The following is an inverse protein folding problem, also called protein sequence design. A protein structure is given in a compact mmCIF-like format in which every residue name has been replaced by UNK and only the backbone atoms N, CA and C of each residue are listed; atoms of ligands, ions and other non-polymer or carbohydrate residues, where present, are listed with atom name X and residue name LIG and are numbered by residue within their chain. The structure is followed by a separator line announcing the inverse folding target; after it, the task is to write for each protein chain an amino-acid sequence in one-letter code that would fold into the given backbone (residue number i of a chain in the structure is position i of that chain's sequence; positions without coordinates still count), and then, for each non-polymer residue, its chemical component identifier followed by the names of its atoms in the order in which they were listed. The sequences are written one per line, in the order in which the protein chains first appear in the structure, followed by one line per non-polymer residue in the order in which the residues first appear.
data_IF_863829561211
#
_entry.id   IF_863829561211
#
_cell.length_a   1.000
_cell.length_b   1.000
_cell.length_c   1.000
_cell.angle_alpha   90.00
_cell.angle_beta   90.00
_cell.angle_gamma   90.00
#
_symmetry.space_group_name_H-M   'P 1'
#
loop_
_entity.id
_entity.type
_entity.pdbx_description
1 polymer ?
#
# COMPACT_ATOMS: atom_id res chain seq x y z
N UNK A 1 23.76 10.23 34.04
CA UNK A 1 23.30 11.60 34.07
C UNK A 1 22.56 11.86 32.65
N UNK A 2 23.04 11.32 31.75
CA UNK A 2 22.15 11.28 30.49
C UNK A 2 20.86 10.97 30.51
N UNK A 3 20.57 9.49 31.44
CA UNK A 3 19.05 9.56 31.49
C UNK A 3 17.86 10.72 32.19
N UNK A 4 18.15 11.47 33.31
CA UNK A 4 17.92 12.24 33.66
C UNK A 4 17.60 13.73 32.89
N UNK A 5 18.09 13.84 31.71
CA UNK A 5 18.15 14.55 31.06
C UNK A 5 17.04 14.51 29.84
N UNK A 6 16.85 13.05 29.59
CA UNK A 6 15.96 12.34 28.80
C UNK A 6 14.63 12.42 29.35
N UNK A 7 14.76 11.92 30.61
CA UNK A 7 13.20 11.96 31.29
C UNK A 7 12.91 13.12 31.47
N UNK A 8 13.10 14.13 31.63
CA UNK A 8 12.96 15.75 31.84
C UNK A 8 12.40 16.26 30.52
N UNK A 9 13.08 15.53 29.95
CA UNK A 9 12.79 15.99 27.99
C UNK A 9 11.52 15.57 27.86
N UNK A 10 11.07 14.18 28.36
CA UNK A 10 9.76 13.35 28.39
C UNK A 10 8.57 13.91 28.88
N UNK A 11 8.83 14.79 30.19
CA UNK A 11 7.88 15.26 31.30
C UNK A 11 7.77 16.67 30.05
N UNK A 12 8.78 17.48 29.79
CA UNK A 12 8.41 18.69 29.30
C UNK A 12 7.55 18.50 27.86
N UNK A 13 7.63 17.64 27.25
CA UNK A 13 6.87 16.95 25.94
C UNK A 13 5.63 16.27 26.03
N UNK A 14 5.63 15.61 27.37
CA UNK A 14 3.92 15.39 27.84
C UNK A 14 3.47 16.40 27.88
N UNK A 15 3.92 17.65 29.38
CA UNK A 15 3.27 19.08 29.57
C UNK A 15 2.77 19.56 27.97
N UNK A 16 3.94 19.34 26.93
CA UNK A 16 3.53 19.94 25.82
C UNK A 16 1.74 19.32 24.83
N UNK A 17 2.26 18.33 25.04
CA UNK A 17 0.87 17.20 24.53
C UNK A 17 -0.11 17.74 25.44
N UNK A 18 -0.31 17.66 26.56
CA UNK A 18 -1.46 17.88 27.55
C UNK A 18 -1.92 19.62 27.26
N UNK A 19 -0.81 20.61 26.60
CA UNK A 19 -1.28 21.63 26.51
C UNK A 19 -1.73 21.43 25.06
N UNK A 20 -1.87 20.89 23.90
CA UNK A 20 -2.34 20.21 22.48
C UNK A 20 -1.38 21.07 21.71
N UNK A 21 0.28 21.35 22.33
CA UNK A 21 0.94 21.84 21.68
C UNK A 21 1.90 21.05 20.98
N UNK A 22 1.40 19.86 19.71
CA UNK A 22 1.96 19.14 19.47
C UNK A 22 3.31 19.10 18.85
N UNK A 23 3.54 20.15 18.22
CA UNK A 23 4.62 20.84 17.21
C UNK A 23 5.82 21.06 18.47
N UNK A 24 5.70 21.54 19.69
CA UNK A 24 6.44 21.74 20.56
C UNK A 24 7.27 20.45 21.00
N UNK A 25 5.89 19.59 21.43
CA UNK A 25 6.86 18.23 21.49
C UNK A 25 7.46 17.38 20.98
N UNK A 26 7.13 17.65 19.43
CA UNK A 26 8.32 17.22 18.91
C UNK A 26 9.31 17.74 18.82
N UNK A 27 9.44 19.17 18.96
CA UNK A 27 10.62 20.10 18.82
C UNK A 27 11.84 19.39 19.81
N UNK A 28 10.95 19.10 21.02
CA UNK A 28 11.85 19.15 22.52
C UNK A 28 12.30 17.43 22.47
N UNK A 29 11.53 16.54 21.31
CA UNK A 29 11.82 15.39 21.37
C UNK A 29 13.06 15.06 20.64
N UNK A 30 12.71 15.80 19.27
CA UNK A 30 14.46 15.70 18.53
C UNK A 30 15.39 16.10 19.10
N UNK A 31 15.15 17.10 19.75
CA UNK A 31 16.48 18.01 20.63
C UNK A 31 16.81 17.02 21.42
N UNK A 32 16.20 15.77 22.25
CA UNK A 32 16.36 15.35 23.17
C UNK A 32 17.18 13.72 22.93
N UNK A 33 15.95 13.36 21.70
CA UNK A 33 15.79 11.74 21.30
C UNK A 33 16.22 12.09 19.62
N UNK A 34 17.11 12.73 18.89
CA UNK A 34 17.20 12.98 17.76
C UNK A 34 17.16 11.64 16.84
N UNK A 35 17.55 10.46 16.85
CA UNK A 35 17.38 8.78 16.69
C UNK A 35 15.93 8.21 16.75
N UNK A 36 14.91 8.81 17.95
CA UNK A 36 14.05 8.03 18.36
C UNK A 36 13.82 6.80 18.76
N UNK A 37 14.75 5.89 18.96
CA UNK A 37 14.75 4.45 19.53
C UNK A 37 14.68 4.12 20.91
N UNK A 38 14.15 5.05 21.87
CA UNK A 38 13.23 4.39 22.85
C UNK A 38 11.75 4.68 22.67
N UNK A 39 11.14 3.82 23.42
CA UNK A 39 9.63 3.32 23.36
C UNK A 39 8.88 4.73 23.64
N UNK A 40 9.31 5.01 24.37
CA UNK A 40 8.71 6.33 25.26
C UNK A 40 8.96 7.88 24.10
N UNK A 41 9.99 7.74 23.78
CA UNK A 41 10.26 8.93 22.88
C UNK A 41 9.28 8.55 21.36
N UNK A 42 9.18 7.36 20.96
CA UNK A 42 8.13 7.23 19.95
C UNK A 42 6.83 7.31 20.51
N UNK A 43 6.50 6.58 21.73
CA UNK A 43 4.75 6.96 22.24
C UNK A 43 4.35 8.75 22.25
N UNK A 44 5.55 8.81 22.80
CA UNK A 44 5.27 10.91 23.07
C UNK A 44 5.47 11.59 21.21
N UNK A 45 6.29 11.30 20.65
CA UNK A 45 6.01 11.66 19.62
C UNK A 45 4.53 11.06 18.37
N UNK A 46 4.56 9.93 18.64
CA UNK A 46 3.12 9.50 17.86
C UNK A 46 2.34 10.59 18.25
N UNK A 47 1.65 10.40 19.60
CA UNK A 47 0.72 11.47 20.31
C UNK A 47 0.87 13.13 20.16
N UNK A 48 2.12 13.35 20.17
CA UNK A 48 2.12 14.68 19.56
C UNK A 48 1.99 15.10 17.93
N UNK A 49 2.17 13.85 17.14
CA UNK A 49 2.08 13.86 15.50
C UNK A 49 0.35 14.13 15.37
N UNK A 50 -0.22 12.98 16.20
CA UNK A 50 -1.41 12.30 16.27
C UNK A 50 -2.16 14.29 16.53
N UNK A 51 -1.69 14.80 17.54
CA UNK A 51 -2.53 16.14 17.59
C UNK A 51 -2.51 16.92 16.62
N UNK A 52 -1.28 17.49 15.96
CA UNK A 52 -0.80 17.47 14.93
C UNK A 52 -1.51 17.69 13.81
N UNK A 53 -1.96 16.23 13.26
CA UNK A 53 -2.65 15.51 12.45
C UNK A 53 -4.37 15.80 12.46
N UNK A 54 -5.08 16.13 14.21
CA UNK A 54 -5.66 16.87 14.09
C UNK A 54 -6.12 17.85 13.61
N UNK A 55 -4.99 19.01 14.30
CA UNK A 55 -5.26 20.36 13.91
C UNK A 55 -5.03 20.56 12.31
N UNK A 56 -4.72 19.57 11.51
CA UNK A 56 -4.23 20.39 10.39
C UNK A 56 -5.24 19.20 9.63
N UNK A 57 -5.96 18.65 10.08
CA UNK A 57 -6.65 17.52 9.39
C UNK A 57 -6.26 17.02 8.21
N UNK A 58 -4.91 16.79 8.77
CA UNK A 58 -3.84 16.08 7.68
C UNK A 58 -3.76 14.12 7.82
N UNK A 59 -4.29 13.20 6.52
CA UNK A 59 -4.14 12.33 6.55
C UNK A 59 -3.04 11.50 6.78
N UNK A 60 -2.32 12.16 6.05
CA UNK A 60 -0.76 11.64 5.77
C UNK A 60 -0.38 11.43 7.44
N UNK A 61 -0.34 12.38 8.06
CA UNK A 61 -0.14 12.64 9.97
C UNK A 61 -0.58 11.90 10.55
N UNK A 62 -1.80 11.43 10.23
CA UNK A 62 -2.71 10.45 11.29
C UNK A 62 -2.16 9.03 10.64
N UNK A 63 -1.59 8.58 9.57
CA UNK A 63 -0.48 7.16 9.44
C UNK A 63 0.57 7.26 9.87
N UNK A 64 1.10 8.62 9.90
CA UNK A 64 2.74 8.49 10.52
C UNK A 64 2.43 8.48 12.04
N UNK A 65 1.38 8.64 12.31
CA UNK A 65 1.42 8.68 14.08
C UNK A 65 0.94 7.64 14.35
N UNK A 66 0.23 6.70 13.34
CA UNK A 66 0.02 5.54 13.57
C UNK A 66 1.31 4.43 13.66
N UNK A 67 2.02 4.82 12.38
CA UNK A 67 3.40 4.19 12.83
C UNK A 67 4.14 4.27 13.86
N UNK A 68 4.28 4.88 14.13
CA UNK A 68 4.90 5.69 15.07
C UNK A 68 4.65 4.82 16.67
N UNK A 69 3.50 4.84 16.75
CA UNK A 69 2.74 4.46 17.95
C UNK A 69 2.82 2.67 18.24
N UNK A 70 2.31 2.25 16.53
CA UNK A 70 2.76 0.73 16.11
C UNK A 70 3.92 0.45 16.45
N UNK A 71 4.71 1.34 16.29
CA UNK A 71 6.71 0.95 16.71
C UNK A 71 6.81 0.69 18.32
N UNK A 72 6.62 1.96 18.73
CA UNK A 72 6.26 2.03 20.48
C UNK A 72 5.85 0.86 21.23
N UNK A 73 4.82 0.05 20.71
CA UNK A 73 4.09 -1.04 21.03
C UNK A 73 4.75 -1.74 20.69
N UNK A 74 5.85 -2.94 19.61
CA UNK A 74 6.06 -3.54 19.11
C UNK A 74 7.93 -3.40 19.96
N UNK A 75 8.12 -2.35 20.21
CA UNK A 75 9.32 -2.15 20.95
C UNK A 75 8.83 -2.36 22.41
N UNK A 76 7.92 -1.61 23.35
CA UNK A 76 7.13 -2.08 24.49
C UNK A 76 5.77 -2.79 24.51
N UNK A 77 5.84 -3.76 24.57
CA UNK A 77 4.29 -4.46 24.40
C UNK A 77 3.79 -4.48 26.11
N UNK A 78 4.13 -4.31 26.74
CA UNK A 78 3.83 -3.50 27.93
C UNK A 78 2.78 -2.44 28.99
N UNK A 79 3.45 -1.44 27.75
CA UNK A 79 2.83 -0.03 28.02
C UNK A 79 1.63 0.14 27.80
N UNK A 80 0.94 -0.17 28.69
CA UNK A 80 -0.35 0.11 28.48
C UNK A 80 -0.79 1.65 28.05
N UNK A 81 -0.05 2.63 28.58
CA UNK A 81 -0.26 3.49 27.45
C UNK A 81 -0.42 4.11 26.02
N UNK A 82 0.66 3.57 25.64
CA UNK A 82 0.87 3.24 24.20
C UNK A 82 0.04 2.59 23.87
N UNK A 83 -1.02 1.56 24.24
CA UNK A 83 -1.24 0.87 23.56
C UNK A 83 -2.69 1.50 23.56
N UNK A 84 -2.81 2.08 24.43
CA UNK A 84 -4.68 2.71 24.61
C UNK A 84 -4.47 3.96 23.51
N UNK A 85 -3.58 4.88 23.51
CA UNK A 85 -3.45 5.55 22.85
C UNK A 85 -3.12 5.17 21.06
N UNK A 86 -2.94 4.45 20.96
CA UNK A 86 -2.88 3.87 19.46
C UNK A 86 -4.10 3.26 18.99
N UNK A 87 -5.15 2.99 20.07
CA UNK A 87 -6.32 2.21 19.76
C UNK A 87 -7.38 3.26 19.65
N UNK A 88 -7.04 4.45 20.66
CA UNK A 88 -7.82 5.69 20.18
C UNK A 88 -7.57 6.36 19.54
N UNK A 89 -6.12 6.70 18.84
CA UNK A 89 -6.31 6.89 17.41
C UNK A 89 -6.56 6.11 16.42
N UNK A 90 -6.25 4.33 16.22
CA UNK A 90 -7.48 4.11 14.98
C UNK A 90 -8.72 4.19 15.36
N UNK A 91 -9.21 4.09 16.44
CA UNK A 91 -10.82 4.24 16.27
C UNK A 91 -11.28 5.89 15.82
N UNK A 92 -9.79 6.71 15.98
CA UNK A 92 -10.87 8.30 15.55
C UNK A 92 -10.44 8.31 14.01
N UNK A 93 -9.27 7.15 13.32
CA UNK A 93 -8.97 7.03 12.15
C UNK A 93 -10.29 6.65 10.73
N UNK A 94 -10.68 5.20 11.91
CA UNK A 94 -11.63 4.35 11.51
C UNK A 94 -13.53 5.31 10.97
N UNK A 95 -13.24 6.01 12.05
CA UNK A 95 -14.69 7.25 12.40
C UNK A 95 -14.34 8.04 11.30
N UNK A 96 -13.10 8.93 10.57
CA UNK A 96 -12.87 9.28 10.00
C UNK A 96 -12.60 8.70 8.50
N UNK A 97 -12.74 7.50 8.30
CA UNK A 97 -12.14 6.72 6.68
C UNK A 97 -11.12 6.76 6.80
N UNK A 98 -10.02 7.20 7.22
CA UNK A 98 -8.52 7.47 7.39
C UNK A 98 -7.84 5.86 7.36
N UNK A 99 -7.34 5.34 6.53
CA UNK A 99 -6.95 3.94 6.28
C UNK A 99 -5.45 4.36 6.83
N UNK A 100 -4.81 3.06 8.03
CA UNK A 100 -3.34 3.18 8.25
C UNK A 100 -2.34 3.18 6.92
N UNK A 101 -2.72 2.82 5.55
CA UNK A 101 -2.10 2.50 4.78
C UNK A 101 -2.68 3.53 3.34
N UNK A 102 -2.23 4.24 2.64
CA UNK A 102 -2.55 4.88 1.09
C UNK A 102 -2.45 3.80 -0.12
N UNK A 103 -1.84 2.77 0.00
CA UNK A 103 -2.08 1.22 -0.60
C UNK A 103 -2.50 0.14 0.21
N UNK A 104 -3.19 -0.74 0.06
CA UNK A 104 -3.58 -1.83 0.52
C UNK A 104 -2.11 -2.81 0.54
N UNK A 105 -1.49 -3.06 1.49
CA UNK A 105 -0.34 -4.52 1.65
C UNK A 105 -0.81 -5.37 0.75
N UNK A 106 -0.10 -5.48 0.20
CA UNK A 106 -0.30 -6.83 -1.34
C UNK A 106 0.50 -8.05 -0.42
N UNK A 107 1.69 -8.04 0.17
CA UNK A 107 1.86 -9.16 0.75
C UNK A 107 1.78 -8.72 2.75
N UNK A 108 1.81 -9.98 3.31
CA UNK A 108 1.73 -9.87 5.36
C UNK A 108 2.59 -11.00 5.53
N UNK A 109 4.14 -10.98 6.20
CA UNK A 109 4.36 -12.06 6.43
C UNK A 109 4.72 -13.28 5.60
N UNK A 110 4.66 -12.99 3.94
CA UNK A 110 4.89 -13.64 3.09
C UNK A 110 3.55 -14.63 2.42
N UNK A 111 2.88 -14.31 3.12
CA UNK A 111 1.25 -14.39 2.84
C UNK A 111 0.25 -13.16 1.74
N UNK A 112 0.06 -13.63 0.73
CA UNK A 112 -0.66 -12.52 -0.23
C UNK A 112 -2.27 -12.00 0.55
N UNK A 113 -2.16 -10.95 0.75
CA UNK A 113 -3.65 -10.33 1.14
C UNK A 113 -4.65 -10.08 0.26
N UNK A 114 -5.97 -10.65 0.43
CA UNK A 114 -6.87 -10.04 -0.60
C UNK A 114 -6.36 -8.87 -1.54
N UNK A 115 -5.96 -7.89 -1.52
CA UNK A 115 -5.32 -6.90 -2.49
C UNK A 115 -4.22 -7.88 -2.89
N UNK A 116 -3.13 -8.25 -2.59
CA UNK A 116 -2.44 -9.28 -3.38
C UNK A 116 -2.72 -9.92 -4.04
N UNK A 117 -3.85 -11.13 -4.01
CA UNK A 117 -4.58 -11.87 -4.71
C UNK A 117 -4.82 -11.13 -5.57
N UNK A 118 -5.50 -9.89 -5.65
CA UNK A 118 -6.01 -9.52 -6.92
C UNK A 118 -5.25 -8.75 -7.90
N UNK A 119 -3.63 -8.76 -7.33
CA UNK A 119 -2.95 -7.79 -8.36
C UNK A 119 -2.07 -9.17 -8.68
N UNK A 120 -1.99 -10.21 -8.35
CA UNK A 120 -1.16 -11.43 -8.71
C UNK A 120 -2.16 -11.34 -9.82
N UNK A 121 -3.44 -12.02 -9.92
CA UNK A 121 -4.37 -12.01 -10.73
C UNK A 121 -4.50 -10.76 -12.01
N UNK A 122 -4.62 -9.96 -11.58
CA UNK A 122 -4.14 -8.91 -12.99
C UNK A 122 -3.35 -8.71 -13.70
N UNK A 123 -2.11 -9.12 -12.96
CA UNK A 123 -0.14 -9.40 -13.28
C UNK A 123 -0.47 -10.61 -14.38
N UNK A 124 -1.14 -11.59 -14.26
CA UNK A 124 -1.21 -12.74 -14.83
C UNK A 124 -2.44 -12.10 -16.28
N UNK A 125 -3.45 -11.51 -16.11
CA UNK A 125 -4.49 -11.07 -17.04
C UNK A 125 -2.97 -10.43 -18.08
N UNK A 126 -2.39 -9.64 -17.46
CA UNK A 126 -2.13 -8.27 -18.24
C UNK A 126 -1.18 -9.43 -18.80
N UNK A 127 -0.16 -10.25 -18.48
CA UNK A 127 0.88 -11.36 -19.17
C UNK A 127 0.11 -11.81 -20.21
N UNK A 128 -1.37 -12.46 -19.70
CA UNK A 128 -1.43 -12.96 -21.29
C UNK A 128 -2.12 -12.13 -21.90
N UNK A 129 -2.85 -11.03 -22.32
CA UNK A 129 -3.35 -10.01 -22.80
C UNK A 129 -1.59 -9.60 -23.68
N UNK A 130 -0.42 -9.12 -23.18
CA UNK A 130 0.78 -8.95 -23.97
C UNK A 130 0.86 -9.97 -24.84
N UNK A 131 0.81 -11.64 -24.70
CA UNK A 131 1.51 -13.05 -25.20
C UNK A 131 0.03 -12.80 -26.60
N UNK A 132 -0.83 -12.03 -26.13
CA UNK A 132 -2.13 -12.28 -27.39
C UNK A 132 -1.85 -11.17 -28.19
N UNK A 133 -1.41 -10.31 -27.75
CA UNK A 133 -1.25 -9.33 -28.64
C UNK A 133 0.03 -9.70 -29.34
N UNK A 134 1.48 -9.39 -28.96
CA UNK A 134 2.44 -10.36 -29.20
C UNK A 134 2.17 -11.48 -30.41
N UNK A 135 1.25 -12.80 -30.35
CA UNK A 135 0.78 -13.48 -30.88
C UNK A 135 -0.80 -13.19 -32.01
N UNK A 136 -0.78 -11.99 -32.43
CA UNK A 136 -1.99 -11.68 -33.06
C UNK A 136 -0.31 -11.25 -34.19
N UNK A 137 -0.25 -12.42 -34.71
CA UNK A 137 -0.38 -11.88 -36.71
C UNK A 137 -1.39 -11.54 -37.06
N UNK A 138 -1.43 -10.03 -37.99
CA UNK A 138 -2.07 -9.45 -38.96
C UNK A 138 -1.80 -10.72 -39.40
N UNK A 139 -2.59 -11.63 -39.57
CA UNK A 139 -3.39 -12.53 -40.44
C UNK A 139 -4.26 -11.61 -41.50
N UNK A 140 -3.29 -10.43 -42.05
CA UNK A 140 -4.04 -10.21 -43.82
C UNK A 140 -3.28 -12.06 -44.43
N UNK A 141 -4.56 -12.38 -43.98
CA UNK A 141 -4.36 -13.99 -44.33
C UNK A 141 -4.94 -13.67 -45.88
N UNK A 142 -3.57 -13.60 -46.78
CA UNK A 142 -3.99 -13.52 -47.77
C UNK A 142 -3.55 -15.38 -48.28
N UNK A 143 -4.27 -16.35 -47.53
CA UNK A 143 -4.07 -17.45 -47.94
C UNK A 143 -5.59 -18.10 -46.74
N UNK A 144 -6.38 -18.29 -47.48
CA UNK A 144 -7.62 -18.61 -47.03
C UNK A 144 -7.99 -20.10 -47.32
N UNK A 145 -8.01 -20.91 -46.29
CA UNK A 145 -8.08 -22.32 -46.66
C UNK A 145 -9.57 -22.58 -46.40
N UNK A 146 -10.51 -23.60 -47.54
CA UNK A 146 -11.56 -23.68 -47.11
C UNK A 146 -12.22 -24.93 -47.20
N UNK A 147 -12.49 -25.65 -46.35
CA UNK A 147 -13.07 -27.07 -46.42
C UNK A 147 -14.41 -27.88 -46.92
N UNK A 148 -13.92 -28.05 -48.08
CA UNK A 148 -15.57 -28.13 -48.58
C UNK A 148 -15.94 -29.78 -48.25
N UNK A 149 -17.00 -29.89 -48.86
CA UNK A 149 -17.44 -31.28 -48.65
C UNK A 149 -18.77 -31.58 -49.72
N UNK A 150 -18.75 -32.53 -50.72
CA UNK A 150 -19.54 -32.54 -51.46
C UNK A 150 -20.55 -33.84 -51.66
N UNK A 151 -21.03 -34.46 -52.69
CA UNK A 151 -21.64 -35.35 -52.52
C UNK A 151 -22.87 -36.24 -51.45
N UNK A 152 -23.60 -35.05 -50.67
CA UNK A 152 -23.76 -35.29 -49.47
C UNK A 152 -23.03 -36.09 -48.37
N UNK A 153 -21.70 -35.02 -48.54
CA UNK A 153 -20.70 -35.24 -47.08
C UNK A 153 -19.91 -36.41 -47.64
N UNK A 154 -20.23 -37.44 -48.22
CA UNK A 154 -19.44 -38.82 -48.74
C UNK A 154 -17.82 -37.77 -49.35
N UNK A 155 -17.84 -37.07 -49.84
CA UNK A 155 -16.34 -36.49 -49.70
C UNK A 155 -15.87 -35.33 -49.86
N UNK A 156 -14.93 -35.10 -49.18
CA UNK A 156 -14.17 -33.75 -48.78
C UNK A 156 -13.13 -33.51 -49.53
N UNK A 157 -12.34 -32.19 -49.13
CA UNK A 157 -11.58 -31.57 -49.43
C UNK A 157 -10.57 -29.93 -49.00
N UNK A 158 -10.07 -30.19 -49.27
CA UNK A 158 -9.39 -28.44 -48.35
C UNK A 158 -9.02 -28.06 -49.89
N UNK A 159 -9.81 -26.56 -49.81
CA UNK A 159 -9.11 -25.58 -51.00
C UNK A 159 -8.70 -24.32 -50.54
N UNK A 160 -7.41 -24.55 -51.05
CA UNK A 160 -6.65 -23.08 -50.68
C UNK A 160 -6.39 -21.67 -51.53
N UNK A 161 -7.25 -21.05 -50.91
CA UNK A 161 -7.00 -19.67 -51.76
C UNK A 161 -5.75 -18.81 -51.35
N UNK A 162 -4.35 -18.42 -52.26
CA UNK A 162 -3.65 -17.59 -52.06
C UNK A 162 -4.33 -16.10 -52.89
N UNK A 163 -4.24 -14.95 -52.19
CA UNK A 163 -4.72 -13.42 -52.81
C UNK A 163 -2.76 -12.98 -52.86
N UNK A 164 -2.97 -12.46 -53.66
CA UNK A 164 -1.37 -11.55 -53.81
C UNK A 164 -2.11 -9.94 -53.73
N UNK A 165 -2.11 -8.94 -53.01
CA UNK A 165 -2.93 -7.63 -53.06
C UNK A 165 -1.74 -7.07 -53.86
N UNK A 166 0.03 -7.66 -53.53
CA UNK A 166 0.38 -6.30 -53.83
C UNK A 166 0.80 -6.83 -55.54
N UNK A 167 0.03 -7.67 -56.15
CA UNK A 167 -0.24 -7.14 -57.64
C UNK A 167 -1.37 -6.69 -58.42
N UNK A 168 -2.00 -6.71 -57.37
CA UNK A 168 -3.30 -5.71 -58.37
C UNK A 168 -3.26 -4.45 -58.63
N UNK A 169 -3.22 -4.66 -59.50
CA UNK A 169 -3.30 -3.28 -60.56
C UNK A 169 -3.81 -1.92 -59.96
#
# INVERSE_FOLDING_TARGET
MADDAMKTAWDKAEKAITKGKGESALKILRDADAGGNEPTTLRLAGHATWLEAKARNNRAEYRRAASLLREATKKNPRDKKADRTYNDLLNEMQDKGISETSFPRLLNEGTPTPAGIVAIFLAVVLVLAMINLANRTDTTTDIVDMELTWNGGANSGTVTIELYPDAAP
#
